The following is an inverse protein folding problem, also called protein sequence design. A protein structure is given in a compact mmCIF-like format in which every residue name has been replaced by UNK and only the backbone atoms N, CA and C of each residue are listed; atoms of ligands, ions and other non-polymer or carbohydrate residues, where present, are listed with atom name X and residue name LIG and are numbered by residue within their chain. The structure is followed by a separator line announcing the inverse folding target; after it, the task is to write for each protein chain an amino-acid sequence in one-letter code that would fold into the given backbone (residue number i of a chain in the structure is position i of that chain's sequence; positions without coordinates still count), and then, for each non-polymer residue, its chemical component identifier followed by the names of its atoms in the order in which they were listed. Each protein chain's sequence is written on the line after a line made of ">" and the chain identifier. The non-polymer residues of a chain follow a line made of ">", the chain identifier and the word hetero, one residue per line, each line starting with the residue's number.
data_IF_141675974232
#
_entry.id   IF_141675974232
#
_cell.length_a   1.000
_cell.length_b   1.000
_cell.length_c   1.000
_cell.angle_alpha   90.00
_cell.angle_beta   90.00
_cell.angle_gamma   90.00
#
_symmetry.space_group_name_H-M   'P 1'
#
loop_
_entity.id
_entity.type
_entity.pdbx_description
1 polymer ?
#
# COMPACT_ATOMS: atom_id res chain seq x y z
N UNK A 1 8.20 12.54 6.27
CA UNK A 1 8.56 12.59 7.17
C UNK A 1 8.48 11.49 8.00
N UNK A 2 9.63 10.79 8.21
CA UNK A 2 9.83 9.80 8.59
C UNK A 2 9.39 9.53 10.20
N UNK A 3 8.11 8.87 10.19
CA UNK A 3 7.57 8.93 12.18
C UNK A 3 7.81 8.25 12.54
N UNK A 4 8.02 6.97 12.20
CA UNK A 4 8.40 5.27 12.15
C UNK A 4 9.49 4.60 12.86
N UNK A 5 10.03 3.48 13.59
CA UNK A 5 11.22 3.09 14.64
C UNK A 5 11.99 3.16 13.15
N UNK A 6 11.28 2.22 12.32
CA UNK A 6 12.03 1.78 11.21
C UNK A 6 11.99 2.73 10.00
N UNK A 7 13.09 3.44 9.71
CA UNK A 7 12.62 4.26 8.81
C UNK A 7 12.19 3.91 7.63
N UNK A 8 12.08 4.48 6.19
CA UNK A 8 11.30 4.33 4.95
C UNK A 8 11.85 2.76 4.58
N UNK A 9 12.93 2.11 5.03
CA UNK A 9 13.07 1.24 4.58
C UNK A 9 13.02 -0.11 5.57
N UNK A 10 12.47 -0.09 6.86
CA UNK A 10 11.68 -0.99 7.55
C UNK A 10 10.49 -0.73 7.64
N UNK A 11 10.09 -1.07 6.38
CA UNK A 11 8.64 -1.38 6.03
C UNK A 11 8.31 -3.02 6.65
N UNK A 12 7.00 -2.44 7.33
CA UNK A 12 6.18 -4.01 8.33
C UNK A 12 5.19 -3.74 9.22
N UNK A 13 6.11 -3.10 10.57
CA UNK A 13 5.29 -3.17 11.62
C UNK A 13 5.06 -1.24 12.05
N UNK A 14 5.57 -0.49 11.62
CA UNK A 14 5.23 0.88 11.46
C UNK A 14 4.84 1.09 13.06
N UNK A 15 5.84 1.02 13.73
CA UNK A 15 5.79 1.77 15.24
C UNK A 15 6.44 2.81 15.04
N UNK A 16 5.82 4.09 15.90
CA UNK A 16 6.02 5.60 15.89
C UNK A 16 7.35 5.54 16.96
N UNK A 17 8.35 6.45 16.62
CA UNK A 17 10.01 6.30 16.75
C UNK A 17 9.72 7.06 18.26
N UNK A 18 10.53 5.96 19.24
CA UNK A 18 10.65 6.99 20.33
C UNK A 18 11.44 7.75 20.94
N UNK A 19 12.58 8.14 20.06
CA UNK A 19 13.27 9.74 19.56
C UNK A 19 11.70 10.79 19.51
N UNK A 20 10.89 10.90 19.09
CA UNK A 20 9.96 11.64 18.52
C UNK A 20 9.00 11.54 19.96
N UNK A 21 8.85 10.90 20.76
CA UNK A 21 8.14 10.62 21.66
C UNK A 21 6.91 9.60 21.72
N UNK A 22 7.48 8.23 20.58
CA UNK A 22 6.58 6.89 20.72
C UNK A 22 5.39 7.47 20.09
N UNK A 23 4.32 6.09 20.25
CA UNK A 23 2.96 5.95 20.72
C UNK A 23 2.17 7.41 20.70
N UNK A 24 2.45 7.78 22.03
CA UNK A 24 1.66 8.49 22.59
C UNK A 24 1.65 10.15 22.00
N UNK A 25 3.02 10.27 22.22
CA UNK A 25 3.40 11.69 21.15
C UNK A 25 2.70 11.47 19.89
N UNK A 26 2.91 10.24 18.93
CA UNK A 26 2.19 10.34 18.12
C UNK A 26 0.77 10.75 18.19
N UNK A 27 -0.12 10.01 18.97
CA UNK A 27 -1.68 10.13 19.33
C UNK A 27 -1.44 11.05 19.28
N UNK A 28 -1.23 12.50 20.41
CA UNK A 28 -1.35 13.77 21.08
C UNK A 28 -1.08 14.58 19.58
N UNK A 29 -0.47 14.22 18.63
CA UNK A 29 -0.29 14.67 17.35
C UNK A 29 -0.95 14.87 16.29
N UNK A 30 -1.91 13.58 16.35
CA UNK A 30 -2.98 13.25 15.07
C UNK A 30 -4.22 14.44 16.58
N UNK A 31 -4.78 14.26 17.33
CA UNK A 31 -5.67 14.71 17.89
C UNK A 31 -5.74 16.51 18.36
N UNK A 32 -3.82 17.00 18.09
CA UNK A 32 -3.79 18.45 17.88
C UNK A 32 -4.31 18.81 16.48
N UNK A 33 -4.26 17.86 15.39
CA UNK A 33 -4.52 18.07 14.15
C UNK A 33 -5.91 18.20 13.96
N UNK A 34 -6.70 17.39 14.52
CA UNK A 34 -8.04 17.30 14.89
C UNK A 34 -8.69 18.36 15.55
N UNK A 35 -8.23 19.11 16.53
CA UNK A 35 -8.78 19.77 16.91
C UNK A 35 -8.59 21.25 16.10
N UNK A 36 -7.95 21.50 15.09
CA UNK A 36 -7.94 22.60 13.82
C UNK A 36 -8.72 22.33 12.61
N UNK A 37 -9.54 21.18 12.87
CA UNK A 37 -10.36 20.72 11.67
C UNK A 37 -9.54 19.47 10.39
N UNK A 38 -8.26 19.29 10.84
CA UNK A 38 -7.49 18.77 10.07
C UNK A 38 -7.64 17.18 9.58
N UNK A 39 -7.21 16.49 9.40
CA UNK A 39 -7.02 15.03 8.85
C UNK A 39 -6.20 14.58 8.53
N UNK A 40 -5.82 13.26 9.09
CA UNK A 40 -4.25 12.70 9.19
C UNK A 40 -4.31 11.29 8.09
N UNK A 41 -4.02 11.12 7.22
CA UNK A 41 -3.60 10.13 6.04
C UNK A 41 -2.40 9.81 6.45
N UNK A 42 -2.49 8.26 6.62
CA UNK A 42 -0.79 7.61 6.96
C UNK A 42 -0.12 7.16 5.04
N UNK A 43 0.96 7.24 5.29
CA UNK A 43 1.73 6.44 4.41
C UNK A 43 1.43 4.75 5.01
N UNK A 44 1.01 4.07 4.29
CA UNK A 44 1.35 2.43 3.90
C UNK A 44 1.50 1.85 3.05
N UNK A 45 2.76 1.05 3.08
CA UNK A 45 3.61 -0.08 2.33
C UNK A 45 2.18 -1.58 2.42
N UNK A 46 1.81 -1.75 1.43
CA UNK A 46 0.93 -3.04 1.64
C UNK A 46 1.36 -4.19 0.41
N UNK A 47 2.75 -3.68 0.08
CA UNK A 47 3.31 -4.70 -1.09
C UNK A 47 4.44 -5.12 -1.00
N UNK A 48 5.30 -4.51 -0.59
CA UNK A 48 6.51 -5.10 0.21
C UNK A 48 7.06 -5.20 1.28
N UNK A 49 8.02 -5.63 2.22
CA UNK A 49 8.42 -5.92 3.17
C UNK A 49 9.93 -5.96 3.48
N UNK A 50 10.16 -5.07 4.54
CA UNK A 50 12.20 -5.34 4.66
C UNK A 50 12.06 -6.59 5.23
N UNK A 51 13.07 -7.66 4.65
CA UNK A 51 13.70 -8.89 4.99
C UNK A 51 14.11 -8.80 6.84
N UNK A 52 14.47 -7.47 6.66
CA UNK A 52 15.21 -7.52 8.64
C UNK A 52 13.96 -7.48 9.13
N UNK A 53 12.94 -6.89 8.95
CA UNK A 53 11.69 -7.05 9.77
C UNK A 53 11.07 -7.84 10.84
N UNK A 54 10.83 -7.86 11.58
CA UNK A 54 10.45 -8.70 12.52
C UNK A 54 9.14 -9.63 11.56
N UNK A 55 8.19 -8.85 11.12
CA UNK A 55 7.32 -9.67 10.66
C UNK A 55 7.82 -10.63 8.92
N UNK A 56 8.98 -9.90 8.15
CA UNK A 56 9.77 -10.69 7.46
C UNK A 56 10.88 -11.79 7.48
N UNK A 57 11.11 -11.15 8.92
CA UNK A 57 11.83 -12.43 9.39
C UNK A 57 10.89 -13.57 9.88
N UNK A 58 9.43 -13.67 10.19
CA UNK A 58 8.84 -14.63 11.18
C UNK A 58 7.97 -15.43 9.69
N UNK A 59 8.17 -14.86 8.51
CA UNK A 59 6.80 -14.74 7.57
C UNK A 59 7.92 -14.55 6.31
N UNK A 60 8.54 -15.17 6.00
CA UNK A 60 9.14 -15.42 4.49
C UNK A 60 8.47 -15.81 3.37
N UNK A 61 7.62 -17.11 4.10
CA UNK A 61 6.75 -17.66 3.29
C UNK A 61 5.23 -17.12 2.87
N UNK A 62 5.19 -15.81 3.38
CA UNK A 62 3.64 -14.83 3.08
C UNK A 62 4.52 -14.08 1.29
N UNK A 63 5.51 -14.24 1.11
CA UNK A 63 6.66 -13.63 -0.03
C UNK A 63 6.54 -14.53 -0.98
N UNK A 64 6.25 -13.61 -2.28
CA UNK A 64 6.37 -14.11 -3.78
C UNK A 64 7.64 -14.41 -4.11
N UNK A 65 6.96 -15.97 -5.14
CA UNK A 65 8.49 -16.25 -5.65
C UNK A 65 8.87 -16.30 -7.18
N UNK A 66 9.53 -16.25 -7.66
CA UNK A 66 9.81 -16.46 -9.20
C UNK A 66 9.66 -18.06 -9.66
N UNK A 67 9.92 -18.18 -11.10
CA UNK A 67 9.73 -19.32 -11.42
C UNK A 67 10.72 -20.66 -11.11
N UNK A 68 11.95 -20.11 -10.24
CA UNK A 68 13.14 -21.04 -10.10
C UNK A 68 12.88 -20.81 -8.72
N UNK A 69 12.21 -20.68 -7.73
CA UNK A 69 11.73 -20.69 -6.54
C UNK A 69 12.61 -19.58 -5.60
N UNK A 70 13.16 -18.52 -6.64
CA UNK A 70 13.95 -17.40 -5.99
C UNK A 70 13.12 -16.23 -5.89
N UNK A 71 12.73 -15.61 -4.05
CA UNK A 71 12.27 -14.69 -4.01
C UNK A 71 12.35 -13.33 -4.94
N UNK A 72 11.04 -12.92 -5.07
CA UNK A 72 11.66 -11.49 -6.29
C UNK A 72 12.13 -10.34 -5.29
N UNK A 73 12.46 -9.84 -6.07
CA UNK A 73 13.35 -8.32 -5.85
C UNK A 73 12.27 -6.93 -6.39
N UNK A 74 12.70 -6.35 -5.52
CA UNK A 74 12.09 -4.94 -5.87
C UNK A 74 12.89 -3.69 -6.25
N UNK A 75 13.52 -3.36 -7.13
CA UNK A 75 13.89 -2.21 -7.91
C UNK A 75 15.76 -3.02 -8.11
N UNK A 76 15.15 -4.19 -8.29
CA UNK A 76 16.70 -5.11 -8.38
C UNK A 76 17.66 -5.01 -6.86
N UNK A 77 16.55 -5.01 -6.20
CA UNK A 77 17.05 -4.84 -4.53
C UNK A 77 16.62 -6.23 -3.69
N UNK A 78 17.31 -7.42 -3.16
CA UNK A 78 17.06 -8.05 -2.02
C UNK A 78 17.02 -7.44 -1.09
N UNK A 79 16.71 -6.71 -0.33
CA UNK A 79 16.02 -6.21 0.67
C UNK A 79 14.71 -6.10 1.32
N UNK A 80 14.08 -6.67 -0.06
CA UNK A 80 12.30 -6.52 0.24
C UNK A 80 12.16 -8.08 -0.34
N UNK A 81 10.52 -8.19 0.35
CA UNK A 81 10.23 -8.68 0.12
C UNK A 81 8.94 -8.27 -0.52
N UNK A 82 8.26 -9.14 -1.26
CA UNK A 82 7.08 -9.03 -2.24
C UNK A 82 5.97 -9.83 -1.62
N UNK A 83 4.86 -9.11 -0.92
CA UNK A 83 4.07 -10.27 -0.42
C UNK A 83 3.00 -10.48 -1.29
N UNK A 84 2.56 -11.49 -0.74
CA UNK A 84 1.32 -12.34 -1.81
C UNK A 84 0.15 -12.11 -1.06
N UNK A 85 -0.79 -11.05 -1.31
CA UNK A 85 -2.29 -11.02 -1.16
C UNK A 85 -3.06 -11.82 -1.13
N UNK A 86 -3.19 -13.26 -1.63
CA UNK A 86 -4.04 -13.95 -1.89
C UNK A 86 -3.78 -14.80 -1.35
N UNK A 87 -4.54 -16.00 -1.66
CA UNK A 87 -4.85 -17.34 -0.40
C UNK A 87 -3.11 -17.67 -0.36
N UNK A 88 -3.24 -18.68 0.81
CA UNK A 88 -2.07 -19.29 1.02
C UNK A 88 -1.14 -18.58 1.85
N UNK A 89 -1.57 -16.98 1.85
CA UNK A 89 -0.68 -15.73 2.62
C UNK A 89 -1.35 -15.20 3.78
N UNK A 90 -0.42 -14.87 4.87
CA UNK A 90 -1.20 -14.46 6.11
C UNK A 90 -1.61 -12.66 5.77
N UNK A 91 -0.29 -12.45 4.54
CA UNK A 91 -0.04 -11.07 4.84
C UNK A 91 -1.48 -10.27 4.87
N UNK A 92 -2.50 -10.13 3.78
CA UNK A 92 -3.88 -9.65 4.53
C UNK A 92 -4.28 -9.37 5.45
N UNK A 93 -4.62 -10.36 5.88
CA UNK A 93 -5.09 -10.18 7.44
C UNK A 93 -4.03 -9.42 8.48
N UNK A 94 -2.64 -9.74 8.09
CA UNK A 94 -1.68 -9.22 8.98
C UNK A 94 -2.02 -7.54 8.80
N UNK A 95 -1.85 -7.44 7.25
CA UNK A 95 -1.49 -5.77 6.85
C UNK A 95 -3.24 -5.15 7.68
N UNK A 96 -4.00 -5.69 7.15
CA UNK A 96 -5.27 -5.08 7.44
C UNK A 96 -5.72 -5.22 9.39
N UNK A 97 -5.41 -5.72 9.79
CA UNK A 97 -5.49 -5.65 11.17
C UNK A 97 -4.48 -4.59 11.59
N UNK A 98 -3.25 -4.36 11.10
CA UNK A 98 -2.45 -3.34 11.49
C UNK A 98 -2.74 -2.00 11.15
N UNK A 99 -3.71 -1.91 10.30
CA UNK A 99 -4.12 -0.45 10.07
C UNK A 99 -5.51 -0.08 10.42
N UNK A 100 -6.37 -1.44 10.57
CA UNK A 100 -7.04 -1.48 11.98
C UNK A 100 -6.88 -0.82 13.66
N UNK A 101 -5.68 -1.64 13.73
CA UNK A 101 -4.84 -0.96 15.32
C UNK A 101 -4.84 0.48 14.86
N UNK A 102 -3.91 1.35 13.96
CA UNK A 102 -3.68 2.63 13.55
C UNK A 102 -4.66 3.52 14.10
N UNK A 103 -5.75 2.85 13.04
CA UNK A 103 -7.23 3.85 13.36
C UNK A 103 -7.39 3.84 14.98
N UNK A 104 -7.61 2.52 15.50
CA UNK A 104 -8.20 2.18 16.80
C UNK A 104 -7.47 3.09 18.02
N UNK A 105 -6.16 3.22 17.85
CA UNK A 105 -4.98 3.47 18.56
C UNK A 105 -4.81 4.76 18.63
N UNK A 106 -4.55 5.36 17.30
CA UNK A 106 -3.97 6.36 17.18
C UNK A 106 -4.81 7.79 16.63
N UNK A 107 -6.11 6.89 16.55
CA UNK A 107 -7.07 7.73 15.36
C UNK A 107 -6.55 8.63 14.41
N UNK A 108 -6.12 8.30 13.34
CA UNK A 108 -5.98 8.61 12.25
C UNK A 108 -6.92 8.11 11.35
N UNK A 109 -7.05 9.16 10.06
CA UNK A 109 -8.35 8.71 9.33
C UNK A 109 -8.31 8.41 7.79
N UNK A 110 -7.02 7.15 7.99
CA UNK A 110 -7.18 6.67 6.82
C UNK A 110 -5.39 6.35 6.39
N UNK A 111 -5.33 5.59 4.85
CA UNK A 111 -3.86 5.11 4.19
C UNK A 111 -3.92 5.76 3.00
N UNK A 112 -2.63 6.23 2.65
CA UNK A 112 -2.03 5.97 1.03
C UNK A 112 -1.35 4.45 1.23
N UNK A 113 -1.89 3.89 0.50
CA UNK A 113 -1.20 2.93 0.15
C UNK A 113 -0.13 3.00 -1.30
N UNK A 114 1.03 3.25 -0.86
CA UNK A 114 2.19 3.20 -1.77
C UNK A 114 2.22 2.21 -2.60
N UNK A 115 2.38 2.36 -4.14
CA UNK A 115 2.62 1.58 -5.29
C UNK A 115 1.75 0.28 -5.38
N UNK A 116 0.77 0.38 -4.78
CA UNK A 116 -0.42 -0.58 -4.33
C UNK A 116 -1.15 -0.56 -5.90
N UNK A 117 -1.54 0.48 -6.15
CA UNK A 117 -2.58 0.71 -7.58
C UNK A 117 -2.05 0.06 -8.60
N UNK A 118 -0.40 0.20 -8.85
CA UNK A 118 0.04 -0.42 -10.25
C UNK A 118 0.75 -1.56 -9.72
N UNK A 119 0.49 -2.31 -8.90
CA UNK A 119 0.72 -3.54 -8.37
C UNK A 119 -0.46 -4.71 -9.36
N UNK A 120 -0.13 -5.01 -10.26
CA UNK A 120 -1.11 -6.31 -11.07
C UNK A 120 -0.34 -6.78 -12.13
N UNK A 121 -1.52 -8.29 -12.56
CA UNK A 121 -0.82 -9.35 -13.32
C UNK A 121 0.53 -10.48 -13.10
N UNK A 122 1.08 -10.10 -11.02
CA UNK A 122 1.98 -10.75 -11.10
C UNK A 122 1.91 -13.18 -10.67
N UNK A 123 2.96 -12.94 -11.24
CA UNK A 123 2.62 -14.51 -11.31
C UNK A 123 3.74 -14.77 -9.98
N UNK A 124 2.82 -16.01 -9.02
CA UNK A 124 3.85 -16.35 -8.01
C UNK A 124 3.75 -17.45 -7.85
N UNK A 125 5.14 -18.00 -7.54
CA UNK A 125 5.68 -19.61 -7.76
C UNK A 125 6.04 -20.42 -6.21
N UNK A 126 5.66 -19.48 -5.38
CA UNK A 126 5.59 -19.76 -3.94
C UNK A 126 4.27 -21.14 -3.50
N UNK A 127 5.17 -22.44 -3.46
CA UNK A 127 4.07 -23.37 -3.49
C UNK A 127 3.28 -23.74 -2.38
N UNK A 128 3.22 -22.61 -1.33
CA UNK A 128 2.41 -22.17 -0.32
C UNK A 128 0.98 -21.24 -0.80
N UNK A 129 1.09 -20.76 -2.11
CA UNK A 129 0.32 -19.93 -2.50
C UNK A 129 -0.16 -20.81 -3.48
N UNK A 130 -1.96 -21.90 -3.44
CA UNK A 130 -2.21 -22.71 -3.81
C UNK A 130 -2.62 -21.49 -5.32
N UNK A 131 -2.41 -22.22 -6.59
CA UNK A 131 -2.76 -21.78 -7.63
C UNK A 131 -2.19 -20.08 -8.40
N UNK A 132 -1.01 -19.93 -7.44
CA UNK A 132 -0.88 -18.14 -7.91
C UNK A 132 -0.07 -18.05 -8.81
N UNK A 133 0.44 -19.44 -9.61
CA UNK A 133 0.76 -19.14 -11.14
C UNK A 133 0.05 -18.13 -12.09
N UNK A 134 -1.56 -18.20 -11.65
CA UNK A 134 -2.58 -17.63 -12.31
C UNK A 134 -2.48 -16.28 -12.07
N UNK A 135 -1.98 -15.43 -12.64
CA UNK A 135 -2.46 -13.49 -12.58
C UNK A 135 -3.88 -13.41 -11.76
N UNK A 136 -4.99 -13.74 -12.30
CA UNK A 136 -5.97 -13.53 -11.69
C UNK A 136 -6.29 -13.65 -10.52
N UNK A 137 -5.26 -14.71 -9.62
CA UNK A 137 -5.08 -15.02 -8.43
C UNK A 137 -4.73 -13.57 -7.49
N UNK A 138 -3.36 -12.85 -8.10
CA UNK A 138 -2.83 -11.83 -7.19
C UNK A 138 -3.77 -10.89 -7.55
N UNK A 139 -4.42 -10.83 -8.82
CA UNK A 139 -5.40 -9.61 -8.86
C UNK A 139 -6.63 -9.42 -8.23
N UNK A 140 -7.22 -10.66 -7.99
CA UNK A 140 -8.26 -10.84 -7.32
C UNK A 140 -7.48 -10.45 -5.13
N UNK A 141 -6.71 -11.18 -5.08
CA UNK A 141 -6.30 -10.61 -3.87
C UNK A 141 -5.82 -9.26 -3.39
N UNK A 142 -5.32 -8.71 -4.61
CA UNK A 142 -5.09 -7.01 -4.48
C UNK A 142 -6.50 -6.38 -4.16
N UNK A 143 -7.45 -6.81 -4.62
CA UNK A 143 -9.12 -6.50 -4.81
C UNK A 143 -9.03 -6.76 -3.19
N UNK A 144 -8.93 -7.52 -2.97
CA UNK A 144 -9.59 -8.40 -1.64
C UNK A 144 -8.89 -7.56 -0.45
N UNK A 145 -8.01 -7.26 -0.40
CA UNK A 145 -6.73 -6.67 0.76
C UNK A 145 -7.40 -5.42 0.28
N UNK A 146 -7.93 -4.48 -0.48
CA UNK A 146 -8.16 -2.83 -0.53
C UNK A 146 -9.31 -3.32 0.35
N UNK A 147 -9.82 -3.84 -0.10
CA UNK A 147 -11.88 -4.15 0.17
C UNK A 147 -11.76 -3.99 1.72
N UNK A 148 -11.16 -5.32 2.09
CA UNK A 148 -11.12 -5.75 3.41
C UNK A 148 -10.51 -4.70 5.02
N UNK A 149 -9.39 -4.24 4.07
CA UNK A 149 -8.48 -2.93 5.18
C UNK A 149 -9.68 -1.77 5.00
N UNK A 150 -10.12 -1.14 3.71
CA UNK A 150 -11.55 -0.33 3.97
C UNK A 150 -12.51 -0.21 4.87
N UNK A 151 -13.17 -1.96 4.80
CA UNK A 151 -13.85 -2.44 5.39
C UNK A 151 -14.02 -2.22 7.04
N UNK A 152 -12.63 -2.87 7.71
CA UNK A 152 -12.18 -2.74 8.60
C UNK A 152 -11.84 -1.82 9.29
N UNK A 153 -10.92 -0.92 8.66
CA UNK A 153 -10.97 0.65 9.16
C UNK A 153 -12.28 1.14 9.44
N UNK A 154 -13.07 1.28 8.37
CA UNK A 154 -13.90 1.87 8.68
C UNK A 154 -15.52 1.44 9.87
N UNK A 155 -14.90 0.40 10.15
CA UNK A 155 -16.02 -0.24 12.13
C UNK A 155 -15.39 0.96 13.25
N UNK A 156 -14.12 0.84 12.90
CA UNK A 156 -13.74 1.94 13.80
C UNK A 156 -13.75 3.57 13.86
N UNK A 157 -13.79 4.00 12.57
CA UNK A 157 -13.60 5.18 12.18
C UNK A 157 -14.70 5.17 10.88
N UNK A 158 -15.85 5.60 10.80
CA UNK A 158 -16.49 5.64 9.46
C UNK A 158 -16.23 6.14 8.74
N UNK A 159 -15.53 7.62 8.72
CA UNK A 159 -14.94 8.07 8.11
C UNK A 159 -13.76 7.85 6.95
N UNK A 160 -12.88 6.85 8.16
CA UNK A 160 -11.56 6.21 7.07
C UNK A 160 -11.42 6.39 5.54
N UNK A 161 -10.44 6.64 5.10
CA UNK A 161 -10.42 6.62 3.85
C UNK A 161 -8.96 5.60 3.28
N UNK A 162 -9.21 5.21 2.28
CA UNK A 162 -8.06 4.19 1.24
C UNK A 162 -7.86 4.83 0.18
N UNK A 163 -6.34 5.59 0.44
CA UNK A 163 -6.04 6.39 -0.84
C UNK A 163 -5.31 5.22 -1.78
N UNK A 164 -5.33 4.99 -2.83
CA UNK A 164 -3.97 4.31 -3.70
C UNK A 164 -2.92 4.99 -4.41
N UNK A 165 -1.94 5.13 -4.68
CA UNK A 165 -1.13 5.15 -5.65
C UNK A 165 -1.15 4.44 -6.69
N UNK A 166 -1.22 5.37 -7.83
CA UNK A 166 -0.71 5.14 -9.26
C UNK A 166 -2.31 4.12 -9.34
N UNK A 167 -3.52 4.77 -8.99
CA UNK A 167 -4.42 3.68 -9.38
C UNK A 167 -4.82 3.49 -10.87
N UNK A 168 -4.51 2.30 -11.42
CA UNK A 168 -4.84 2.44 -12.93
C UNK A 168 -5.58 1.42 -13.30
N UNK A 169 -6.38 0.43 -12.13
CA UNK A 169 -7.03 -0.66 -12.47
C UNK A 169 -8.46 -0.38 -11.90
N UNK A 170 -9.70 -0.48 -12.51
CA UNK A 170 -10.99 0.20 -12.67
C UNK A 170 -11.41 -0.78 -11.09
N UNK A 171 -11.25 -1.90 -11.12
CA UNK A 171 -11.46 -3.26 -10.31
C UNK A 171 -11.06 -2.57 -8.54
N UNK A 172 -9.83 -1.37 -8.78
CA UNK A 172 -9.46 -1.35 -7.59
C UNK A 172 -10.19 0.18 -6.89
N UNK A 173 -10.67 0.78 -8.37
CA UNK A 173 -11.65 2.19 -8.41
C UNK A 173 -13.21 1.51 -7.14
N UNK A 174 -13.54 0.72 -7.69
CA UNK A 174 -14.59 0.27 -6.87
C UNK A 174 -14.06 -0.04 -5.21
N UNK A 175 -13.16 -0.63 -4.62
CA UNK A 175 -12.85 -0.52 -3.54
C UNK A 175 -11.82 0.31 -2.35
N UNK A 176 -11.66 1.14 -3.69
CA UNK A 176 -10.65 2.26 -2.82
C UNK A 176 -12.19 3.79 -1.99
N UNK A 177 -11.13 4.71 -2.12
CA UNK A 177 -11.71 6.32 -1.66
C UNK A 177 -11.39 7.09 -2.88
N UNK A 178 -10.06 6.81 -3.48
CA UNK A 178 -8.79 7.47 -4.60
C UNK A 178 -7.87 7.16 -4.64
N UNK A 179 -7.66 7.83 -5.81
CA UNK A 179 -6.16 7.19 -6.46
C UNK A 179 -5.40 8.35 -6.67
N UNK A 180 -4.16 8.80 -6.34
CA UNK A 180 -3.06 9.38 -6.15
C UNK A 180 -2.61 9.04 -7.98
N UNK A 181 -2.97 10.09 -8.48
CA UNK A 181 -1.82 9.76 -10.24
C UNK A 181 -0.78 10.65 -9.54
N UNK A 182 -0.41 9.76 -9.17
CA UNK A 182 1.86 9.86 -9.17
C UNK A 182 2.38 10.03 -10.48
N UNK A 183 1.83 9.47 -11.02
CA UNK A 183 2.34 10.10 -12.78
C UNK A 183 1.78 11.51 -13.78
N UNK A 184 2.02 12.26 -12.89
CA UNK A 184 2.50 13.73 -13.36
C UNK A 184 3.47 13.87 -14.97
N UNK A 185 4.57 12.55 -14.59
CA UNK A 185 5.49 12.21 -15.94
C UNK A 185 4.68 11.07 -16.84
N UNK A 186 4.17 10.63 -16.34
CA UNK A 186 3.69 9.56 -17.18
C UNK A 186 2.21 10.37 -17.62
N UNK A 187 1.43 11.07 -17.10
CA UNK A 187 0.43 11.62 -17.94
C UNK A 187 0.59 12.85 -18.64
N UNK A 188 2.32 13.54 -17.79
CA UNK A 188 2.72 14.74 -19.03
C UNK A 188 3.22 14.23 -20.14
N UNK A 189 3.49 13.03 -20.09
CA UNK A 189 4.21 12.75 -21.46
C UNK A 189 3.40 12.49 -22.64
N UNK A 190 2.19 11.32 -22.03
CA UNK A 190 1.14 11.76 -23.32
C UNK A 190 0.54 13.36 -23.45
N UNK A 191 0.08 13.66 -22.16
CA UNK A 191 -0.57 15.17 -22.60
C UNK A 191 0.62 16.19 -23.51
N UNK A 192 1.56 16.10 -23.63
CA UNK A 192 2.85 16.77 -24.49
C UNK A 192 2.54 16.17 -25.65
N UNK A 193 3.28 14.85 -25.65
CA UNK A 193 2.92 14.47 -26.92
C UNK A 193 1.43 14.72 -28.05
N UNK A 194 0.36 14.62 -27.39
CA UNK A 194 -0.78 14.71 -28.08
C UNK A 194 -0.91 16.37 -27.71
N UNK A 195 -0.44 17.39 -27.07
CA UNK A 195 -0.31 19.05 -27.31
C UNK A 195 0.81 19.78 -28.50
N UNK A 196 1.68 18.44 -28.33
CA UNK A 196 2.53 18.63 -29.86
C UNK A 196 1.99 18.23 -31.36
N UNK A 197 1.01 18.11 -31.15
CA UNK A 197 0.00 17.64 -32.72
C UNK A 197 -0.44 18.70 -32.92
N UNK A 198 -0.29 18.45 -34.34
CA UNK A 198 -1.32 20.11 -34.94
C UNK A 198 -2.89 20.06 -34.73
N UNK A 199 -3.11 19.34 -34.94
CA UNK A 199 -5.24 19.08 -34.71
C UNK A 199 -5.30 19.26 -32.81
N UNK A 200 -4.11 18.78 -32.34
CA UNK A 200 -4.59 19.79 -30.39
C UNK A 200 -4.65 21.01 -30.31
N UNK A 201 -3.07 21.60 -31.21
CA UNK A 201 -2.53 22.98 -31.02
C UNK A 201 -3.94 24.34 -31.19
N UNK A 202 -4.84 23.20 -32.28
CA UNK A 202 -6.21 24.07 -32.79
C UNK A 202 -7.18 24.15 -31.87
N UNK A 203 -7.18 23.39 -30.85
CA UNK A 203 -8.39 23.68 -29.39
C UNK A 203 -7.43 23.85 -28.57
N UNK A 204 -7.49 24.98 -28.32
CA UNK A 204 -6.90 25.50 -27.26
C UNK A 204 -8.14 24.74 -25.69
N UNK A 205 -7.34 24.09 -25.00
CA UNK A 205 -8.06 23.86 -23.87
C UNK A 205 -7.40 24.23 -22.98
#
# INVERSE_FOLDING_TARGET
>A
VDYWESNYESKGDYIPRADLGGPEAFKKGVAAVHARGGKIILYLEAFIVTRKNPVGLEHPDWAMMDENGSFYTYYGRDRFYLMYPGEGSGWTEYVCGLAEKMVRDYGVDGFHLDSYGCQWDWKDYNPKHPGATDPAKFNKGAVDLVKTMRERIRKVNPDAVVILECCERTELLDVCDGGQLDAAAWLYSPIKVLNEKPWVKEKKY
#
